data_IF_620656947851
#
_entry.id   IF_620656947851
#
_cell.length_a   1.000
_cell.length_b   1.000
_cell.length_c   1.000
_cell.angle_alpha   90.00
_cell.angle_beta   90.00
_cell.angle_gamma   90.00
#
_symmetry.space_group_name_H-M   'P 1'
#
loop_
_entity.id
_entity.type
_entity.pdbx_description
1 polymer ?
#
# COMPACT_ATOMS: atom_id res chain seq x y z
N UNK A 1 30.44 -24.16 -0.44
CA UNK A 1 29.82 -23.30 -2.26
C UNK A 1 28.71 -22.75 -1.64
N UNK A 2 28.79 -21.05 -1.60
CA UNK A 2 27.65 -20.77 -1.56
C UNK A 2 26.81 -20.30 -2.82
N UNK A 3 25.48 -20.80 -2.76
CA UNK A 3 24.49 -19.98 -3.89
C UNK A 3 23.77 -19.49 -3.27
N UNK A 4 23.54 -17.73 -3.59
CA UNK A 4 22.95 -17.25 -3.82
C UNK A 4 21.36 -17.38 -4.44
N UNK A 5 20.74 -17.65 -3.67
CA UNK A 5 19.10 -17.63 -4.72
C UNK A 5 18.45 -16.33 -4.80
N UNK A 6 18.51 -16.05 -5.73
CA UNK A 6 18.26 -14.65 -6.25
C UNK A 6 16.82 -14.72 -6.99
N UNK A 7 16.08 -14.83 -5.55
CA UNK A 7 14.28 -14.71 -5.77
C UNK A 7 14.05 -13.32 -7.02
N UNK A 8 13.33 -14.15 -8.41
CA UNK A 8 12.42 -13.55 -9.24
C UNK A 8 11.69 -13.41 -8.78
N UNK A 9 10.96 -12.29 -8.86
CA UNK A 9 9.31 -11.93 -8.21
C UNK A 9 8.57 -11.76 -9.89
N UNK A 10 7.85 -12.88 -9.96
CA UNK A 10 7.15 -12.79 -11.08
C UNK A 10 6.06 -11.66 -10.82
N UNK A 11 6.00 -10.49 -11.68
CA UNK A 11 4.72 -9.36 -11.24
C UNK A 11 3.45 -9.36 -11.95
N UNK A 12 2.62 -10.17 -10.55
CA UNK A 12 1.07 -10.71 -11.06
C UNK A 12 0.45 -9.30 -11.49
N UNK A 13 -0.54 -10.10 -12.31
CA UNK A 13 -1.70 -9.18 -13.00
C UNK A 13 -2.43 -7.99 -11.47
N UNK A 14 -2.60 -6.70 -11.88
CA UNK A 14 -3.02 -5.79 -11.06
C UNK A 14 -4.41 -6.60 -10.54
N UNK A 15 -4.38 -6.23 -9.20
CA UNK A 15 -6.00 -6.40 -9.03
C UNK A 15 -6.48 -5.33 -8.43
N UNK A 16 -7.30 -5.13 -8.79
CA UNK A 16 -7.96 -3.53 -8.16
C UNK A 16 -8.25 -4.21 -6.77
N UNK A 17 -8.13 -3.15 -5.61
CA UNK A 17 -8.70 -3.19 -4.44
C UNK A 17 -10.31 -3.19 -4.13
N UNK A 18 -10.93 -4.15 -3.87
CA UNK A 18 -12.67 -3.94 -3.49
C UNK A 18 -12.79 -2.75 -2.07
N UNK A 19 -13.63 -2.42 -2.29
CA UNK A 19 -14.20 -1.28 -1.69
C UNK A 19 -14.03 -1.67 -0.07
N UNK A 20 -14.30 -2.86 0.06
CA UNK A 20 -14.43 -3.53 1.27
C UNK A 20 -12.83 -3.73 2.16
N UNK A 21 -11.80 -3.73 1.20
CA UNK A 21 -10.56 -3.86 1.05
C UNK A 21 -9.56 -2.75 1.69
N UNK A 22 -10.11 -1.63 0.80
CA UNK A 22 -9.81 -0.48 1.03
C UNK A 22 -10.31 -0.02 2.89
N UNK A 23 -11.17 -0.03 3.10
CA UNK A 23 -11.35 0.23 4.33
C UNK A 23 -10.72 -0.73 5.54
N UNK A 24 -10.54 -1.43 5.64
CA UNK A 24 -9.82 -2.64 5.92
C UNK A 24 -8.38 -2.22 6.36
N UNK A 25 -7.28 -1.88 5.50
CA UNK A 25 -6.37 -1.15 4.86
C UNK A 25 -6.16 0.37 5.88
N UNK A 26 -7.53 1.39 5.49
CA UNK A 26 -7.49 2.70 6.45
C UNK A 26 -7.69 2.50 7.80
N UNK A 27 -8.68 1.31 8.29
CA UNK A 27 -8.42 0.93 9.36
C UNK A 27 -7.83 0.67 9.98
N UNK A 28 -6.44 -0.24 9.83
CA UNK A 28 -5.17 -0.50 10.23
C UNK A 28 -4.73 0.05 10.23
N UNK A 29 -4.41 1.71 9.56
CA UNK A 29 -3.95 2.38 9.36
C UNK A 29 -4.00 3.77 10.09
N UNK A 30 -5.30 3.26 10.67
CA UNK A 30 -5.61 4.10 11.92
C UNK A 30 -5.91 5.95 11.53
N UNK A 31 -6.67 5.36 10.09
CA UNK A 31 -7.11 6.31 9.07
C UNK A 31 -5.70 7.71 9.19
N UNK A 32 -4.67 7.28 9.21
CA UNK A 32 -3.66 8.44 9.04
C UNK A 32 -2.67 7.74 7.96
N UNK A 33 -1.95 8.97 7.25
CA UNK A 33 -1.02 8.51 6.37
C UNK A 33 0.01 8.01 7.40
N UNK A 34 0.98 6.31 6.65
CA UNK A 34 2.50 6.01 7.46
C UNK A 34 3.48 6.95 7.12
N UNK A 35 3.63 7.95 6.25
CA UNK A 35 4.87 8.69 6.26
C UNK A 35 4.65 9.77 7.13
N UNK A 36 3.69 10.83 6.61
CA UNK A 36 3.25 12.15 7.27
C UNK A 36 2.31 12.30 8.55
N UNK A 37 1.50 10.59 8.63
CA UNK A 37 0.37 11.04 9.69
C UNK A 37 -0.80 11.78 9.48
N UNK A 38 -0.54 12.50 8.68
CA UNK A 38 -1.97 13.28 7.94
C UNK A 38 -2.93 12.25 8.31
N UNK A 39 -4.14 13.34 8.97
CA UNK A 39 -5.59 12.33 9.03
C UNK A 39 -6.63 12.22 7.74
N UNK A 40 -7.03 11.31 7.13
CA UNK A 40 -7.35 10.37 6.43
C UNK A 40 -9.33 11.85 6.63
N UNK A 41 -9.41 11.96 7.97
CA UNK A 41 -10.91 13.02 8.16
C UNK A 41 -11.43 13.56 7.67
N UNK A 42 -9.51 14.70 7.09
CA UNK A 42 -10.18 16.11 6.90
C UNK A 42 -9.95 15.86 4.69
N UNK A 43 -9.27 14.81 4.59
CA UNK A 43 -9.30 14.87 3.23
C UNK A 43 -9.44 13.25 2.43
N UNK A 44 -10.21 13.02 2.72
CA UNK A 44 -10.09 11.72 2.35
C UNK A 44 -9.86 11.27 1.02
N UNK A 45 -10.53 11.86 0.02
CA UNK A 45 -10.04 12.40 -1.94
C UNK A 45 -8.45 11.84 -2.09
N UNK A 46 -7.82 12.90 -1.39
CA UNK A 46 -6.45 12.88 -1.17
C UNK A 46 -5.77 12.12 -0.37
N UNK A 47 -6.20 10.99 -0.19
CA UNK A 47 -5.62 9.80 -0.02
C UNK A 47 -5.90 8.36 -0.94
N UNK A 48 -4.26 7.68 -1.06
CA UNK A 48 -3.96 6.52 -2.29
C UNK A 48 -4.01 5.31 -1.30
N UNK A 49 -4.36 4.22 -1.86
CA UNK A 49 -3.57 2.70 -0.91
C UNK A 49 -2.31 2.59 -1.95
N UNK A 50 -0.98 2.54 -1.43
CA UNK A 50 0.08 1.93 -2.24
C UNK A 50 0.70 0.92 -2.00
N UNK A 51 1.49 -0.31 -2.33
CA UNK A 51 1.57 -1.40 -2.32
C UNK A 51 3.25 -1.02 -1.85
N UNK A 52 3.57 -1.68 -0.48
CA UNK A 52 4.62 -1.67 -0.03
C UNK A 52 5.91 -2.44 -0.82
N UNK A 53 6.88 -2.38 -1.25
CA UNK A 53 7.86 -2.76 -2.26
C UNK A 53 7.93 -3.32 -3.64
N UNK A 54 6.03 -2.45 -4.06
CA UNK A 54 6.00 -2.25 -5.14
C UNK A 54 6.05 -3.58 -5.64
N UNK A 55 6.08 -4.71 -4.84
CA UNK A 55 5.17 -5.83 -4.85
C UNK A 55 3.57 -6.30 -5.13
N UNK A 56 3.38 -5.88 -6.68
CA UNK A 56 1.69 -5.80 -7.07
C UNK A 56 1.35 -7.13 -7.60
N UNK A 57 2.14 -8.53 -6.78
CA UNK A 57 1.57 -10.03 -6.60
C UNK A 57 0.86 -10.69 -5.53
N UNK A 58 1.28 -9.32 -4.44
CA UNK A 58 0.50 -9.52 -3.15
C UNK A 58 -0.29 -8.98 -2.85
N UNK A 59 -2.13 -8.80 -3.02
CA UNK A 59 -3.38 -7.79 -2.33
C UNK A 59 -3.31 -8.12 -0.95
N UNK A 60 -2.65 -8.52 -0.10
CA UNK A 60 -2.93 -9.00 1.66
C UNK A 60 -2.59 -7.55 2.25
N UNK A 61 -3.63 -7.05 2.83
CA UNK A 61 -3.73 -6.37 3.91
C UNK A 61 -2.57 -5.74 4.89
N UNK A 62 -1.47 -6.79 4.58
CA UNK A 62 -0.04 -6.77 5.15
C UNK A 62 0.61 -5.61 3.97
N UNK A 63 0.83 -6.05 2.78
CA UNK A 63 1.32 -5.12 1.84
C UNK A 63 0.77 -3.97 1.42
N UNK A 64 -0.36 -3.22 1.64
CA UNK A 64 -0.96 -2.11 1.52
C UNK A 64 -1.06 -1.35 2.50
N UNK A 65 -0.60 0.26 2.34
CA UNK A 65 -0.45 1.27 3.09
C UNK A 65 -0.81 2.47 2.31
N UNK A 66 -1.69 3.16 3.57
CA UNK A 66 -2.48 4.66 3.32
C UNK A 66 -1.50 5.55 3.20
N UNK A 67 -1.15 6.31 2.49
CA UNK A 67 -0.45 7.46 1.78
C UNK A 67 -1.32 8.50 1.29
N UNK A 68 -0.91 9.43 1.86
CA UNK A 68 -1.72 10.86 1.41
C UNK A 68 -1.09 11.09 -0.12
N UNK A 69 -1.77 11.51 -1.22
CA UNK A 69 -1.10 12.24 -2.78
C UNK A 69 0.10 12.85 -2.37
N UNK A 70 0.17 13.64 -1.99
CA UNK A 70 1.86 14.27 -1.55
C UNK A 70 2.73 13.43 -1.33
N UNK A 71 2.85 12.55 -0.16
CA UNK A 71 3.78 11.62 0.01
C UNK A 71 3.49 9.83 -0.84
N UNK A 72 2.47 10.00 -1.78
CA UNK A 72 2.43 8.93 -3.21
C UNK A 72 3.21 9.50 -3.98
N UNK A 73 3.15 10.49 -4.02
CA UNK A 73 4.05 11.25 -4.99
C UNK A 73 5.42 10.98 -4.94
N UNK A 74 6.13 10.84 -3.94
CA UNK A 74 7.23 10.24 -3.69
C UNK A 74 8.24 9.79 -3.43
N UNK A 75 7.65 8.89 -3.83
CA UNK A 75 7.59 6.86 -3.93
C UNK A 75 7.42 6.42 -5.53
#
# INVERSE_FOLDING_TARGET
MFYAEQSKTTKGKRVAISSSQEKVVIDKCKRKCVVCGKKYDKDPEDFEIHHINGDRSKTTTSNLVLLCHSCHKQI
#
